data_IF_113502241690
#
_entry.id   IF_113502241690
#
_cell.length_a   1.000
_cell.length_b   1.000
_cell.length_c   1.000
_cell.angle_alpha   90.00
_cell.angle_beta   90.00
_cell.angle_gamma   90.00
#
_symmetry.space_group_name_H-M   'P 1'
#
loop_
_entity.id
_entity.type
_entity.pdbx_description
1 polymer ?
#
# COMPACT_ATOMS: atom_id res chain seq x y z
N UNK A 1 0.36 3.26 3.90
CA UNK A 1 1.40 2.73 5.12
C UNK A 1 -0.48 2.28 5.87
N UNK A 2 -0.31 1.11 6.73
CA UNK A 2 -1.87 0.82 7.18
C UNK A 2 -2.13 1.50 8.41
N UNK A 3 -1.31 2.57 9.04
CA UNK A 3 -2.14 3.51 9.98
C UNK A 3 -2.58 4.46 9.15
N UNK A 4 -3.25 4.45 7.93
CA UNK A 4 -3.50 5.77 7.21
C UNK A 4 -5.22 4.48 6.75
N UNK A 5 -4.99 3.91 7.23
CA UNK A 5 -6.18 2.41 6.72
C UNK A 5 -7.49 3.31 7.81
N UNK A 6 -8.28 4.16 7.11
CA UNK A 6 -9.30 4.76 8.56
C UNK A 6 -10.40 5.79 7.79
N UNK A 7 -11.44 5.56 7.84
CA UNK A 7 -12.67 6.68 7.63
C UNK A 7 -11.59 8.21 7.18
N UNK A 8 -11.13 8.73 8.37
CA UNK A 8 -10.70 10.18 8.26
C UNK A 8 -9.62 10.36 7.49
N UNK A 9 -9.07 9.36 6.58
CA UNK A 9 -8.27 9.17 5.51
C UNK A 9 -9.07 8.86 3.93
N UNK A 10 -10.06 8.53 4.69
CA UNK A 10 -10.99 8.11 3.56
C UNK A 10 -11.59 9.41 2.93
N UNK A 11 -11.95 10.10 3.83
CA UNK A 11 -13.03 11.40 3.84
C UNK A 11 -12.21 12.21 3.17
N UNK A 12 -10.70 12.37 3.13
CA UNK A 12 -9.89 13.66 3.01
C UNK A 12 -9.85 13.20 1.32
N UNK A 13 -9.15 12.06 1.06
CA UNK A 13 -9.01 11.45 -0.26
C UNK A 13 -10.26 11.92 -1.52
N UNK A 14 -11.55 11.33 -0.77
CA UNK A 14 -13.01 11.54 -1.61
C UNK A 14 -13.28 13.15 -1.68
N UNK A 15 -12.99 13.69 -0.83
CA UNK A 15 -12.86 15.73 -0.59
C UNK A 15 -12.64 15.55 -1.62
N UNK A 16 -11.08 15.47 -1.84
CA UNK A 16 -10.32 16.12 -3.02
C UNK A 16 -10.20 15.55 -4.43
N UNK A 17 -10.90 14.39 -4.24
CA UNK A 17 -10.81 13.26 -5.71
C UNK A 17 -9.30 12.91 -5.58
N UNK A 18 -8.83 12.37 -4.81
CA UNK A 18 -7.68 11.85 -4.64
C UNK A 18 -8.11 10.40 -4.94
N UNK A 19 -6.97 9.31 -5.85
CA UNK A 19 -6.83 8.04 -5.92
C UNK A 19 -5.92 7.66 -4.71
N UNK A 20 -6.20 6.52 -3.92
CA UNK A 20 -5.53 6.04 -3.11
C UNK A 20 -5.24 4.47 -2.95
N UNK A 21 -4.21 3.77 -2.43
CA UNK A 21 -3.82 2.28 -1.84
C UNK A 21 -3.15 2.54 -0.79
N UNK A 22 -3.75 2.05 0.06
CA UNK A 22 -3.49 1.90 1.53
C UNK A 22 -3.45 0.01 2.35
N UNK A 23 -2.24 -0.24 2.44
CA UNK A 23 -1.64 -1.32 2.74
C UNK A 23 -3.01 -1.66 4.17
N UNK A 24 -3.52 -2.79 4.04
CA UNK A 24 -4.88 -3.26 4.96
C UNK A 24 -4.15 -4.62 5.79
N UNK A 25 -3.73 -4.21 6.65
CA UNK A 25 -3.58 -5.43 7.90
C UNK A 25 -4.99 -5.91 8.54
N UNK A 26 -4.89 -7.63 9.48
CA UNK A 26 -6.43 -7.78 9.53
C UNK A 26 -6.65 -6.76 10.87
N UNK A 27 -6.07 -6.22 11.84
CA UNK A 27 -6.33 -5.78 12.80
C UNK A 27 -6.47 -3.89 12.51
N UNK A 28 -6.85 -3.58 11.18
CA UNK A 28 -6.57 -2.26 10.86
C UNK A 28 -8.59 -1.81 10.55
N UNK A 29 -9.18 -2.37 10.36
CA UNK A 29 -10.55 -2.33 9.98
C UNK A 29 -10.99 -4.09 9.89
N UNK A 30 -11.33 -4.59 11.02
CA UNK A 30 -11.87 -5.66 10.77
C UNK A 30 -12.97 -6.22 10.01
N UNK A 31 -13.99 -5.24 9.67
CA UNK A 31 -14.97 -5.42 9.12
C UNK A 31 -15.39 -5.83 7.57
N UNK A 32 -14.00 -4.68 7.00
CA UNK A 32 -13.71 -4.74 5.48
C UNK A 32 -12.99 -5.94 5.26
N UNK A 33 -11.91 -6.52 6.20
CA UNK A 33 -11.44 -7.49 6.42
C UNK A 33 -12.43 -8.76 6.65
N UNK A 34 -13.15 -8.99 7.22
CA UNK A 34 -14.26 -10.22 7.18
C UNK A 34 -15.65 -9.84 5.99
N UNK A 35 -15.69 -8.63 5.18
CA UNK A 35 -16.43 -8.60 4.49
C UNK A 35 -15.17 -9.58 3.09
N UNK A 36 -14.40 -9.10 2.64
CA UNK A 36 -13.29 -9.64 1.64
C UNK A 36 -12.85 -11.15 1.65
N UNK A 37 -12.94 -11.73 3.21
CA UNK A 37 -13.26 -12.87 3.28
C UNK A 37 -14.08 -13.64 2.95
N UNK A 38 -15.24 -13.41 2.88
CA UNK A 38 -16.66 -14.04 2.99
C UNK A 38 -16.85 -13.47 1.52
N UNK A 39 -16.51 -12.60 0.86
CA UNK A 39 -17.11 -12.62 -0.45
C UNK A 39 -16.01 -13.11 -1.77
N UNK A 40 -14.62 -13.17 -1.48
CA UNK A 40 -13.50 -13.82 -2.19
C UNK A 40 -14.13 -15.19 -2.40
N UNK A 41 -14.41 -16.37 -2.24
CA UNK A 41 -15.32 -17.50 -2.35
C UNK A 41 -16.68 -17.37 -3.49
N UNK A 42 -17.10 -16.33 -3.08
CA UNK A 42 -18.33 -16.15 -4.35
C UNK A 42 -18.46 -15.50 -5.22
N UNK A 43 -17.33 -14.73 -5.49
CA UNK A 43 -16.35 -14.19 -6.68
C UNK A 43 -15.40 -15.08 -8.00
N UNK A 44 -15.23 -16.24 -7.80
CA UNK A 44 -14.27 -16.58 -8.72
C UNK A 44 -13.66 -16.17 -9.84
N UNK A 45 -14.66 -15.39 -10.26
CA UNK A 45 -14.04 -14.71 -11.92
C UNK A 45 -12.98 -13.30 -10.92
N UNK A 46 -13.15 -13.11 -10.14
CA UNK A 46 -11.86 -11.78 -9.28
C UNK A 46 -11.29 -12.35 -9.04
N UNK A 47 -10.78 -13.32 -9.75
CA UNK A 47 -8.72 -13.96 -9.40
C UNK A 47 -8.23 -13.60 -10.86
N UNK A 48 -6.47 -14.15 -10.19
CA UNK A 48 -5.67 -14.03 -11.53
C UNK A 48 -4.05 -14.71 -10.81
N UNK A 49 -3.59 -15.57 -11.75
CA UNK A 49 -2.54 -16.00 -10.99
C UNK A 49 -1.73 -15.57 -12.19
N UNK A 50 -0.15 -15.14 -11.54
CA UNK A 50 0.79 -14.44 -12.60
C UNK A 50 2.46 -15.44 -11.57
N UNK A 51 2.69 -15.87 -12.16
CA UNK A 51 4.08 -16.30 -12.10
C UNK A 51 5.28 -15.35 -12.05
N UNK A 52 6.35 -15.04 -11.75
CA UNK A 52 7.84 -14.24 -11.85
C UNK A 52 9.48 -14.53 -10.94
N UNK A 53 9.37 -13.96 -10.81
CA UNK A 53 10.81 -14.12 -10.62
C UNK A 53 12.08 -15.17 -11.27
N UNK A 54 13.13 -15.58 -10.93
CA UNK A 54 13.85 -16.72 -12.36
C UNK A 54 13.32 -18.02 -12.69
N UNK A 55 12.97 -18.24 -13.82
CA UNK A 55 12.71 -19.63 -14.52
C UNK A 55 10.80 -19.46 -13.51
N UNK A 56 9.96 -18.06 -13.43
CA UNK A 56 8.62 -18.48 -12.97
C UNK A 56 8.57 -19.13 -11.46
N UNK A 57 9.78 -18.83 -10.44
CA UNK A 57 9.27 -19.80 -9.45
C UNK A 57 8.40 -19.16 -8.09
N UNK A 58 8.59 -17.79 -8.82
CA UNK A 58 7.44 -16.98 -7.34
C UNK A 58 6.09 -17.15 -8.33
N UNK A 59 5.38 -17.77 -7.64
CA UNK A 59 3.55 -17.69 -7.68
C UNK A 59 2.81 -16.82 -7.04
N UNK A 60 2.27 -15.93 -7.32
CA UNK A 60 1.48 -14.73 -7.00
C UNK A 60 0.10 -15.24 -7.74
N UNK A 61 -0.91 -15.06 -6.66
CA UNK A 61 -2.64 -15.19 -6.69
C UNK A 61 -2.58 -13.82 -6.20
N UNK A 62 -3.91 -13.41 -7.20
CA UNK A 62 -4.73 -11.90 -6.74
C UNK A 62 -6.19 -12.78 -6.90
N UNK A 63 -6.62 -11.89 -5.78
CA UNK A 63 -8.26 -11.72 -5.52
C UNK A 63 -8.69 -10.50 -5.02
N UNK A 64 -9.58 -9.79 -5.92
CA UNK A 64 -10.35 -8.56 -5.04
C UNK A 64 -11.67 -8.46 -5.27
N UNK A 65 -11.66 -7.98 -4.47
CA UNK A 65 -13.73 -7.32 -4.13
C UNK A 65 -13.32 -5.79 -4.66
N UNK A 66 -14.52 -5.44 -5.10
CA UNK A 66 -15.28 -4.19 -5.47
C UNK A 66 -16.19 -3.50 -4.45
N UNK A 67 -16.49 -2.20 -4.13
CA UNK A 67 -17.81 -2.16 -3.87
C UNK A 67 -18.10 -2.51 -2.96
N UNK A 68 -17.25 -2.97 -1.59
CA UNK A 68 -17.31 -2.92 -0.13
C UNK A 68 -17.56 -1.56 0.36
N UNK A 69 -18.99 -1.41 1.03
CA UNK A 69 -19.91 -0.33 2.01
C UNK A 69 -19.40 -0.43 3.29
N UNK A 70 -18.65 0.72 3.65
CA UNK A 70 -17.98 0.79 5.57
C UNK A 70 -18.41 1.72 5.33
N UNK A 71 -19.21 1.76 6.81
CA UNK A 71 -19.65 2.78 7.78
C UNK A 71 -18.27 3.12 8.59
N UNK A 72 -17.37 4.39 9.09
CA UNK A 72 -16.66 4.74 9.86
C UNK A 72 -17.16 4.82 11.07
N UNK A 73 -16.73 5.19 12.74
CA UNK A 73 -16.77 5.77 13.91
C UNK A 73 -17.50 7.12 13.69
N UNK A 74 -17.42 7.91 12.28
CA UNK A 74 -17.68 9.19 12.62
C UNK A 74 -19.18 8.71 11.64
N UNK A 75 -19.89 7.56 11.03
CA UNK A 75 -21.06 7.48 10.64
C UNK A 75 -20.66 8.08 9.02
N UNK A 76 -19.50 8.54 8.44
CA UNK A 76 -19.42 8.64 7.22
C UNK A 76 -19.45 7.09 6.50
N UNK A 77 -19.92 7.07 5.56
CA UNK A 77 -20.38 5.88 4.65
C UNK A 77 -18.95 6.72 3.22
N UNK A 78 -18.13 4.95 3.37
CA UNK A 78 -17.26 5.03 1.94
C UNK A 78 -17.91 3.67 1.42
N UNK A 79 -17.14 3.58 0.23
CA UNK A 79 -17.32 2.58 -0.81
C UNK A 79 -15.92 2.05 -1.30
N UNK A 80 -15.08 0.83 -0.73
CA UNK A 80 -14.13 0.87 -0.97
C UNK A 80 -14.03 -0.82 -1.75
N UNK A 81 -12.60 -1.10 -2.50
CA UNK A 81 -12.24 -1.81 -3.16
C UNK A 81 -11.30 -2.73 -2.69
N UNK A 82 -10.99 -3.75 -2.33
CA UNK A 82 -10.04 -4.82 -1.59
C UNK A 82 -9.03 -5.08 -3.19
N UNK A 83 -7.81 -5.26 -3.10
CA UNK A 83 -7.04 -6.15 -3.66
C UNK A 83 -5.94 -6.45 -2.46
N UNK A 84 -6.09 -8.24 -2.92
CA UNK A 84 -5.09 -8.64 -2.31
C UNK A 84 -4.25 -10.02 -3.23
N UNK A 85 -3.12 -9.57 -2.99
CA UNK A 85 -1.50 -10.28 -3.31
C UNK A 85 -1.06 -12.04 -2.57
N UNK A 86 -1.24 -12.84 -2.78
CA UNK A 86 -0.42 -14.17 -2.08
C UNK A 86 0.23 -14.49 -2.76
N UNK A 87 1.90 -14.28 -2.40
CA UNK A 87 2.98 -14.55 -2.98
C UNK A 87 3.40 -16.15 -2.61
N UNK A 88 3.93 -16.77 -3.60
CA UNK A 88 4.63 -17.75 -2.84
C UNK A 88 5.71 -18.25 -3.77
N UNK A 89 7.23 -18.44 -2.95
CA UNK A 89 8.66 -18.67 -3.41
C UNK A 89 9.02 -19.12 -3.02
N UNK A 90 10.56 -18.85 -3.35
CA UNK A 90 11.60 -19.49 -2.74
C UNK A 90 11.51 -18.30 -1.43
N UNK A 91 12.21 -19.08 -0.20
CA UNK A 91 12.50 -18.12 0.81
C UNK A 91 14.20 -17.59 0.64
N UNK A 92 14.32 -16.40 -0.01
CA UNK A 92 15.82 -16.33 0.49
C UNK A 92 16.55 -16.06 1.63
N UNK A 93 16.41 -16.65 2.50
CA UNK A 93 16.78 -16.52 4.18
C UNK A 93 17.18 -18.31 4.32
N UNK A 94 16.39 -19.01 3.86
CA UNK A 94 16.16 -20.50 3.89
C UNK A 94 16.27 -21.32 1.99
N UNK A 95 17.46 -21.50 2.09
CA UNK A 95 17.65 -22.10 0.98
C UNK A 95 16.77 -23.28 0.68
N UNK A 96 15.66 -23.82 -0.15
CA UNK A 96 14.85 -24.63 -0.47
C UNK A 96 13.79 -24.92 0.74
N UNK A 97 13.15 -23.73 1.15
CA UNK A 97 12.33 -23.84 1.56
C UNK A 97 11.29 -22.67 0.64
N UNK A 98 9.55 -22.97 1.11
CA UNK A 98 8.63 -21.75 0.28
C UNK A 98 8.51 -20.66 1.43
N UNK A 99 8.58 -19.71 1.08
CA UNK A 99 8.16 -18.43 1.78
C UNK A 99 7.06 -18.35 1.20
N UNK A 100 5.47 -17.93 1.82
CA UNK A 100 4.55 -17.16 1.76
C UNK A 100 4.41 -15.72 2.54
N UNK A 101 3.82 -15.20 1.59
CA UNK A 101 3.74 -13.66 1.46
C UNK A 101 2.41 -13.05 1.35
N UNK A 102 1.76 -12.39 2.46
CA UNK A 102 0.21 -11.59 1.86
C UNK A 102 0.30 -10.28 1.86
N UNK A 103 0.23 -9.66 0.58
CA UNK A 103 -0.22 -8.47 0.61
C UNK A 103 -1.50 -7.72 0.47
N UNK A 104 -1.92 -7.22 1.55
CA UNK A 104 -3.43 -6.52 1.24
C UNK A 104 -3.45 -5.05 0.95
N UNK A 105 -4.16 -4.39 0.27
CA UNK A 105 -5.25 -3.22 0.45
C UNK A 105 -6.30 -2.64 -0.19
N UNK A 106 -6.35 -1.38 0.90
CA UNK A 106 -8.03 -1.35 0.69
C UNK A 106 -7.44 0.19 -0.51
N UNK A 107 -8.88 0.33 -1.55
CA UNK A 107 -8.55 1.47 -2.62
C UNK A 107 -10.04 1.71 -2.71
N UNK A 108 -9.92 3.01 -3.56
CA UNK A 108 -11.03 3.50 -4.20
C UNK A 108 -10.97 3.25 -5.99
N UNK A 109 -10.33 2.83 -6.25
CA UNK A 109 -9.62 2.27 -7.78
C UNK A 109 -11.06 1.38 -7.78
N UNK A 110 -11.64 1.22 -9.30
CA UNK A 110 -12.33 0.01 -9.65
C UNK A 110 -11.54 -0.55 -10.42
N UNK A 111 -11.24 -2.41 -9.51
CA UNK A 111 -10.54 -3.27 -9.56
C UNK A 111 -11.39 -4.28 -11.00
N UNK A 112 -10.07 -4.24 -12.09
CA UNK A 112 -10.75 -4.85 -12.69
C UNK A 112 -9.20 -5.65 -13.26
N UNK A 113 -9.30 -7.34 -13.53
CA UNK A 113 -8.12 -7.87 -13.95
C UNK A 113 -7.21 -7.34 -14.91
N UNK A 114 -7.49 -6.42 -15.68
CA UNK A 114 -6.52 -5.33 -16.56
C UNK A 114 -5.45 -4.69 -15.87
N UNK A 115 -6.00 -3.93 -14.81
CA UNK A 115 -5.25 -3.44 -13.84
C UNK A 115 -4.63 -4.16 -12.19
N UNK A 116 -5.17 -5.29 -12.28
CA UNK A 116 -4.65 -5.43 -10.39
C UNK A 116 -3.22 -5.89 -10.91
N UNK A 117 -2.38 -6.12 -11.72
CA UNK A 117 -1.42 -6.23 -11.56
C UNK A 117 -0.29 -4.88 -11.55
N UNK A 118 -0.72 -3.71 -12.32
CA UNK A 118 0.16 -2.75 -12.61
C UNK A 118 -0.56 -1.97 -11.26
N UNK A 119 -1.65 -1.93 -10.48
CA UNK A 119 -2.35 -1.35 -9.11
C UNK A 119 -1.26 -2.17 -8.04
N UNK A 120 -1.15 -3.25 -8.36
CA UNK A 120 -0.64 -3.90 -6.89
C UNK A 120 1.04 -3.60 -7.02
N UNK A 121 1.95 -3.47 -8.24
CA UNK A 121 2.84 -3.08 -8.11
C UNK A 121 3.81 -1.90 -8.22
N UNK A 122 2.73 -0.82 -8.98
CA UNK A 122 3.26 0.75 -9.10
C UNK A 122 2.36 1.40 -7.87
N UNK A 123 1.34 1.06 -7.63
CA UNK A 123 0.27 1.67 -6.29
C UNK A 123 0.81 0.91 -5.20
N UNK A 124 0.90 -0.54 -4.70
CA UNK A 124 0.94 -1.28 -3.72
C UNK A 124 2.51 -1.43 -3.20
N UNK A 125 2.98 -2.30 -3.96
CA UNK A 125 4.14 -2.55 -3.48
C UNK A 125 5.08 -2.01 -3.26
N UNK A 126 5.10 -0.56 -4.51
CA UNK A 126 6.34 0.02 -4.47
C UNK A 126 6.41 1.41 -3.26
N UNK A 127 5.46 1.08 -2.03
CA UNK A 127 5.84 2.35 -1.14
C UNK A 127 6.70 2.10 -0.42
N UNK A 128 7.69 1.13 0.13
CA UNK A 128 9.25 0.77 0.29
C UNK A 128 9.96 1.69 -0.27
N UNK A 129 9.91 2.23 -1.35
CA UNK A 129 10.50 3.11 -2.07
C UNK A 129 10.79 4.37 -1.70
N UNK A 130 9.52 4.62 -1.16
CA UNK A 130 9.37 6.57 -0.26
C UNK A 130 10.10 5.99 1.01
N UNK A 131 9.94 4.97 1.42
CA UNK A 131 11.26 4.85 3.07
C UNK A 131 12.47 4.36 2.48
N UNK A 132 12.94 3.47 1.44
CA UNK A 132 14.06 3.41 1.65
C UNK A 132 14.83 4.45 0.50
N UNK A 133 14.42 4.51 -0.25
CA UNK A 133 14.53 5.58 -1.78
C UNK A 133 14.79 7.10 -1.56
N UNK A 134 13.71 7.50 -0.88
CA UNK A 134 13.37 8.79 0.01
C UNK A 134 14.20 9.03 1.55
N UNK A 135 13.25 8.65 2.46
CA UNK A 135 13.46 8.96 3.40
C UNK A 135 14.91 8.49 4.12
N UNK A 136 15.33 7.33 3.34
CA UNK A 136 16.71 6.85 3.92
C UNK A 136 18.03 7.26 3.70
N UNK A 137 17.60 7.92 1.94
CA UNK A 137 19.00 8.52 1.37
C UNK A 137 18.75 10.00 2.54
N UNK A 138 17.46 10.75 2.71
CA UNK A 138 17.58 11.79 3.26
C UNK A 138 18.29 11.75 4.77
N UNK A 139 17.86 10.75 5.17
CA UNK A 139 18.83 10.65 6.87
C UNK A 139 19.88 10.46 6.52
N UNK A 140 20.73 9.15 5.67
CA UNK A 140 21.84 8.17 5.97
C UNK A 140 22.41 8.63 4.69
N UNK A 141 21.88 9.24 3.78
CA UNK A 141 22.78 9.92 2.19
C UNK A 141 23.45 11.12 2.08
N UNK A 142 23.56 11.66 3.51
CA UNK A 142 24.70 12.86 3.49
C UNK A 142 23.66 14.31 3.38
N UNK A 143 22.24 13.95 3.23
CA UNK A 143 21.58 15.03 3.58
C UNK A 143 21.24 15.55 4.86
N UNK A 144 21.41 14.79 5.90
CA UNK A 144 20.83 14.72 7.27
C UNK A 144 19.54 15.24 7.92
N UNK A 145 18.89 14.39 7.41
CA UNK A 145 17.48 15.08 7.54
C UNK A 145 16.90 15.00 8.88
N UNK A 146 17.61 14.18 9.65
CA UNK A 146 17.22 13.71 11.58
C UNK A 146 18.20 15.16 11.90
N UNK A 147 18.65 15.91 11.21
CA UNK A 147 19.95 16.87 12.03
C UNK A 147 18.87 18.10 12.15
N UNK A 148 18.36 18.41 13.40
CA UNK A 148 18.14 19.72 13.76
C UNK A 148 19.15 21.01 13.09
N UNK A 149 18.89 21.74 12.50
CA UNK A 149 20.08 22.74 11.92
C UNK A 149 19.43 23.90 12.91
N UNK A 150 18.58 23.88 13.18
CA UNK A 150 17.48 25.49 14.31
C UNK A 150 16.73 24.84 14.79
N UNK A 151 16.62 26.04 15.65
CA UNK A 151 14.91 25.60 16.77
C UNK A 151 13.71 26.76 16.21
N UNK A 152 14.12 27.74 15.14
CA UNK A 152 13.45 28.67 14.57
C UNK A 152 12.21 27.73 13.53
N UNK A 153 11.13 27.96 14.13
CA UNK A 153 10.46 27.19 12.92
C UNK A 153 9.89 26.93 11.22
N UNK A 154 10.15 28.91 11.32
CA UNK A 154 10.47 29.08 9.60
C UNK A 154 11.38 28.74 9.06
N UNK A 155 12.85 28.49 9.69
CA UNK A 155 14.03 28.20 8.90
C UNK A 155 13.86 26.58 9.18
N UNK A 156 13.17 25.82 10.02
CA UNK A 156 13.14 24.23 9.56
C UNK A 156 12.45 23.92 8.21
N UNK A 157 11.42 25.04 8.11
CA UNK A 157 10.64 24.80 7.08
C UNK A 157 11.20 24.88 5.74
N UNK A 158 12.25 26.13 5.73
CA UNK A 158 13.04 26.32 4.46
C UNK A 158 14.39 25.59 4.73
N UNK A 159 14.60 24.77 5.42
CA UNK A 159 16.03 23.83 4.91
C UNK A 159 15.28 22.84 5.17
N UNK A 160 14.05 22.49 5.33
CA UNK A 160 13.18 20.77 4.93
C UNK A 160 12.90 21.01 3.16
N UNK A 161 12.62 22.41 2.90
CA UNK A 161 12.60 22.54 1.08
C UNK A 161 13.78 22.59 0.81
N UNK A 162 14.79 23.10 1.42
CA UNK A 162 15.88 22.89 0.69
C UNK A 162 16.26 21.87 0.24
N UNK A 163 16.44 21.09 1.32
CA UNK A 163 17.01 19.49 1.16
C UNK A 163 15.60 18.96 0.41
N UNK A 164 14.78 18.66 0.12
CA UNK A 164 13.98 18.22 -1.38
C UNK A 164 13.97 18.46 -2.16
N UNK A 165 14.72 20.36 -2.68
CA UNK A 165 15.24 20.22 -3.61
C UNK A 165 16.12 19.68 -3.68
N UNK A 166 17.31 19.76 -2.87
CA UNK A 166 18.80 18.69 -3.36
C UNK A 166 18.89 17.40 -3.55
N UNK A 167 17.65 16.54 -2.92
CA UNK A 167 17.20 15.09 -3.14
C UNK A 167 17.09 15.20 -4.50
N UNK A 168 16.45 16.03 -5.58
CA UNK A 168 15.68 15.75 -6.81
C UNK A 168 16.98 16.13 -7.43
N UNK A 169 17.88 17.13 -7.22
CA UNK A 169 18.87 17.20 -8.30
C UNK A 169 19.88 16.05 -8.40
#
# INVERSE_FOLDING_TARGET
DSLFAGGPTMSICERYHWKYMIVHKEGDIPFIHQEFESLVPLTPENQLTFHTGPQGKTRQEYHWINDIAYTDSEKDKHTVGVLECVERGPDPKQPGQTKTTRFRWITNFTLKEKQVLELAYQGGRIRWKIENEGFNVQKNGGFDLEHAYTTDPVAIKVFYFLLQIAHRL
#
